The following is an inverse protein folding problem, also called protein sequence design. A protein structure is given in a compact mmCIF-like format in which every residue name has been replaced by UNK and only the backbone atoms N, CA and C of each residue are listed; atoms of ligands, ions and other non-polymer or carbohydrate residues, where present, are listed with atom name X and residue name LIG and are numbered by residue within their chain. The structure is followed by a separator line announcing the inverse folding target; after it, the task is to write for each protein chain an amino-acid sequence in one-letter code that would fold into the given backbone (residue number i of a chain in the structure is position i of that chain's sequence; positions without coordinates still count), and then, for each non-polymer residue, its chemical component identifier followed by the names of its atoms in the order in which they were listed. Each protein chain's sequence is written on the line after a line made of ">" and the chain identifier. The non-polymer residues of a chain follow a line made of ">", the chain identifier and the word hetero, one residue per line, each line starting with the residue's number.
data_IF_003560164689
#
_entry.id   IF_003560164689
#
_cell.length_a   1.000
_cell.length_b   1.000
_cell.length_c   1.000
_cell.angle_alpha   90.00
_cell.angle_beta   90.00
_cell.angle_gamma   90.00
#
_symmetry.space_group_name_H-M   'P 1'
#
loop_
_entity.id
_entity.type
_entity.pdbx_description
1 polymer ?
#
# COMPACT_ATOMS: atom_id res chain seq x y z
N UNK A 1 -6.11 -25.86 -11.39
CA UNK A 1 -5.20 -24.61 -10.87
C UNK A 1 -5.98 -23.61 -10.25
N UNK A 2 -5.77 -22.99 -9.04
CA UNK A 2 -6.76 -22.24 -8.22
C UNK A 2 -6.54 -21.29 -8.82
N UNK A 3 -7.64 -20.25 -9.35
CA UNK A 3 -7.34 -18.87 -9.54
C UNK A 3 -6.99 -17.83 -8.15
N UNK A 4 -6.02 -17.36 -8.02
CA UNK A 4 -5.61 -16.03 -7.28
C UNK A 4 -6.27 -15.49 -6.95
N UNK A 5 -7.40 -14.98 -7.75
CA UNK A 5 -8.60 -14.00 -7.54
C UNK A 5 -9.73 -14.64 -6.42
N UNK A 6 -9.79 -15.40 -6.51
CA UNK A 6 -10.91 -16.62 -6.06
C UNK A 6 -10.00 -16.81 -4.38
N UNK A 7 -8.65 -17.09 -4.40
CA UNK A 7 -8.49 -17.47 -3.03
C UNK A 7 -8.63 -15.80 -2.30
N UNK A 8 -8.14 -15.06 -2.86
CA UNK A 8 -8.30 -13.43 -2.28
C UNK A 8 -9.44 -13.23 -1.76
N UNK A 9 -10.50 -13.38 -2.79
CA UNK A 9 -12.07 -13.09 -2.51
C UNK A 9 -12.38 -13.61 -1.37
N UNK A 10 -11.78 -15.09 -1.37
CA UNK A 10 -12.03 -16.00 0.09
C UNK A 10 -11.83 -15.32 1.37
N UNK A 11 -10.42 -14.95 1.16
CA UNK A 11 -9.59 -14.27 2.55
C UNK A 11 -9.95 -13.27 2.65
N UNK A 12 -10.73 -12.32 2.02
CA UNK A 12 -11.13 -11.10 2.50
C UNK A 12 -12.78 -11.18 3.19
N UNK A 13 -13.49 -12.28 2.69
CA UNK A 13 -14.64 -12.52 2.98
C UNK A 13 -14.41 -13.23 4.56
N UNK A 14 -13.43 -13.43 4.93
CA UNK A 14 -13.61 -14.58 6.22
C UNK A 14 -13.58 -13.56 6.62
N UNK A 15 -13.14 -12.04 7.00
CA UNK A 15 -12.85 -11.19 7.89
C UNK A 15 -14.01 -10.00 7.83
N UNK A 16 -14.82 -9.75 6.67
CA UNK A 16 -16.30 -9.55 6.37
C UNK A 16 -17.36 -9.65 6.87
N UNK A 17 -18.31 -8.90 7.62
CA UNK A 17 -19.89 -9.69 8.62
C UNK A 17 -20.87 -8.39 7.67
N UNK A 18 -20.19 -7.29 6.65
CA UNK A 18 -21.21 -6.78 6.01
C UNK A 18 -20.57 -5.84 4.70
N UNK A 19 -21.59 -5.67 3.80
CA UNK A 19 -20.82 -5.35 2.89
C UNK A 19 -19.89 -3.53 2.76
N UNK A 20 -20.51 -3.36 4.11
CA UNK A 20 -19.73 -2.01 4.30
C UNK A 20 -17.92 -2.33 5.29
N UNK A 21 -18.08 -3.50 5.41
CA UNK A 21 -16.91 -4.02 6.43
C UNK A 21 -15.80 -4.23 4.87
N UNK A 22 -16.47 -5.47 3.75
CA UNK A 22 -15.26 -5.05 2.60
C UNK A 22 -15.47 -3.79 2.28
N UNK A 23 -16.23 -2.74 1.80
CA UNK A 23 -15.58 -1.73 1.53
C UNK A 23 -14.30 -0.95 1.85
N UNK A 24 -14.47 -0.96 3.57
CA UNK A 24 -13.36 -0.47 4.15
C UNK A 24 -12.32 -1.28 4.33
N UNK A 25 -11.93 -2.22 3.91
CA UNK A 25 -10.71 -2.77 3.78
C UNK A 25 -10.43 -3.17 2.39
N UNK A 26 -11.06 -3.05 1.15
CA UNK A 26 -10.94 -2.69 0.03
C UNK A 26 -9.96 -1.35 0.32
N UNK A 27 -10.27 0.13 0.56
CA UNK A 27 -10.02 0.90 0.91
C UNK A 27 -8.80 0.78 1.79
N UNK A 28 -8.53 0.03 2.62
CA UNK A 28 -7.23 -0.29 3.77
C UNK A 28 -6.16 -0.76 2.70
N UNK A 29 -6.62 -2.07 1.76
CA UNK A 29 -5.71 -2.49 1.25
C UNK A 29 -5.16 -1.69 -0.13
N UNK A 30 -5.86 -0.63 -0.63
CA UNK A 30 -5.78 0.49 -1.35
C UNK A 30 -4.79 1.14 -1.16
N UNK A 31 -5.18 1.66 0.16
CA UNK A 31 -4.13 2.22 0.71
C UNK A 31 -2.52 1.82 0.38
N UNK A 32 -2.55 0.71 1.45
CA UNK A 32 -1.32 0.01 1.46
C UNK A 32 -0.64 -0.45 0.42
N UNK A 33 -1.40 -0.67 -1.03
CA UNK A 33 -0.56 -0.79 -2.14
C UNK A 33 -0.38 0.25 -2.41
N UNK A 34 -0.75 1.68 -2.45
CA UNK A 34 -0.30 2.87 -3.05
C UNK A 34 1.27 3.25 -2.15
N UNK A 35 1.12 3.09 -0.92
CA UNK A 35 2.29 2.92 0.21
C UNK A 35 3.61 2.46 -0.45
N UNK A 36 3.71 0.77 -0.65
CA UNK A 36 4.36 0.03 -1.32
C UNK A 36 4.87 0.40 -2.43
N UNK A 37 3.81 1.07 -3.52
CA UNK A 37 4.40 1.42 -4.72
C UNK A 37 5.46 2.69 -4.48
N UNK A 38 4.93 3.61 -3.79
CA UNK A 38 5.58 5.26 -3.35
C UNK A 38 6.83 4.88 -2.83
N UNK A 39 7.24 3.71 -1.94
CA UNK A 39 8.16 3.27 -1.13
C UNK A 39 9.13 2.07 -2.37
N UNK A 40 9.01 1.88 -2.71
CA UNK A 40 9.58 1.32 -4.58
C UNK A 40 10.07 2.50 -5.40
N UNK A 41 9.00 3.27 -5.40
CA UNK A 41 9.56 4.37 -6.83
C UNK A 41 10.76 5.42 -5.65
N UNK A 42 10.48 5.49 -4.22
CA UNK A 42 11.76 6.14 -3.58
C UNK A 42 12.89 5.47 -3.46
N UNK A 43 12.70 3.81 -3.27
CA UNK A 43 13.80 3.41 -3.51
C UNK A 43 14.69 3.19 -4.64
N UNK A 44 14.29 3.42 -5.89
CA UNK A 44 14.32 3.45 -7.20
C UNK A 44 15.50 5.18 -7.19
N UNK A 45 14.61 5.96 -6.83
CA UNK A 45 15.00 7.56 -6.99
C UNK A 45 16.21 7.97 -6.26
N UNK A 46 16.25 7.24 -4.77
CA UNK A 46 17.26 7.26 -4.19
C UNK A 46 18.46 6.37 -4.41
N UNK A 47 18.24 5.20 -5.46
CA UNK A 47 19.12 4.53 -5.22
C UNK A 47 19.83 3.20 -4.31
N UNK A 48 18.58 3.41 -2.76
CA UNK A 48 18.76 2.82 -1.60
C UNK A 48 17.48 2.18 -1.01
N UNK A 49 17.25 1.58 -0.24
CA UNK A 49 16.72 1.33 0.79
C UNK A 49 16.66 1.69 2.12
N UNK A 50 15.34 2.21 2.58
CA UNK A 50 15.47 2.19 4.32
C UNK A 50 16.34 1.62 5.26
N UNK A 51 17.00 2.49 6.12
CA UNK A 51 18.61 2.07 6.62
C UNK A 51 19.53 1.14 5.80
N UNK A 52 20.07 1.13 4.96
CA UNK A 52 20.93 0.95 3.91
C UNK A 52 22.25 1.85 4.60
N UNK A 53 23.19 1.51 4.37
CA UNK A 53 24.34 1.88 4.92
C UNK A 53 24.87 2.79 3.60
N UNK A 54 24.70 2.23 2.55
CA UNK A 54 24.62 2.80 1.17
C UNK A 54 23.97 4.31 1.03
N UNK A 55 23.19 4.40 2.01
CA UNK A 55 22.52 6.06 2.42
C UNK A 55 23.77 6.86 3.19
N UNK A 56 24.78 6.60 3.77
CA UNK A 56 25.66 7.68 4.15
C UNK A 56 26.53 8.05 3.36
N UNK A 57 26.69 9.27 3.67
CA UNK A 57 27.43 10.57 2.48
C UNK A 57 26.77 10.32 1.12
N UNK A 58 25.38 10.31 0.89
CA UNK A 58 24.66 10.18 -0.95
C UNK A 58 24.50 11.83 -0.78
N UNK A 59 23.96 12.44 0.23
CA UNK A 59 23.90 14.11 0.28
C UNK A 59 22.88 13.79 0.23
N UNK A 60 21.73 13.05 0.16
CA UNK A 60 20.44 13.04 0.22
C UNK A 60 19.68 11.90 0.97
N UNK A 61 19.36 12.27 2.03
CA UNK A 61 18.90 11.31 3.14
C UNK A 61 17.07 11.09 3.49
N UNK A 62 16.19 10.11 3.12
CA UNK A 62 15.69 9.97 4.25
C UNK A 62 14.87 10.91 5.10
N UNK A 63 13.74 11.49 4.61
CA UNK A 63 13.37 12.38 5.94
C UNK A 63 11.54 12.10 6.84
N UNK A 64 11.21 10.68 7.22
CA UNK A 64 10.11 10.32 6.85
C UNK A 64 8.98 10.52 6.08
N UNK A 65 8.04 10.52 6.71
CA UNK A 65 6.59 10.36 5.91
C UNK A 65 5.94 11.58 6.21
N UNK A 66 5.09 12.35 4.79
CA UNK A 66 3.87 13.09 5.26
C UNK A 66 2.42 12.67 4.95
N UNK A 67 1.29 13.15 5.61
CA UNK A 67 0.19 12.36 5.67
C UNK A 67 -0.54 13.07 4.44
N UNK A 68 -0.87 12.49 3.51
CA UNK A 68 -1.71 12.40 1.80
C UNK A 68 -3.17 11.77 1.95
N UNK A 69 -4.50 12.84 2.01
CA UNK A 69 -5.90 12.24 2.19
C UNK A 69 -5.74 11.99 0.08
N UNK A 70 -6.04 11.00 -0.38
CA UNK A 70 -6.65 10.57 -1.14
C UNK A 70 -8.07 10.33 -1.61
N UNK A 71 -8.49 11.28 -2.43
CA UNK A 71 -10.20 11.30 -2.58
C UNK A 71 -10.09 9.99 -3.52
N UNK A 72 -10.14 8.71 -2.79
CA UNK A 72 -10.50 7.41 -3.62
C UNK A 72 -11.80 7.57 -4.39
N UNK A 73 -12.34 7.23 -5.39
CA UNK A 73 -13.77 7.08 -5.53
C UNK A 73 -14.33 5.70 -5.69
N UNK A 74 -14.46 5.36 -4.06
CA UNK A 74 -14.73 4.30 -3.73
C UNK A 74 -16.78 4.50 -3.26
N UNK A 75 -17.42 5.83 -3.45
CA UNK A 75 -18.76 6.16 -3.09
C UNK A 75 -19.36 5.72 -4.08
N UNK A 76 -19.61 4.83 -4.37
CA UNK A 76 -21.21 4.56 -5.53
C UNK A 76 -21.49 2.73 -5.57
N UNK A 77 -21.32 2.27 -4.06
CA UNK A 77 -22.62 1.09 -4.43
C UNK A 77 -23.89 1.48 -2.87
#
# INVERSE_FOLDING_TARGET
>A
MQDKRTLLAQDLAKDCKSVKDVHNLLKDLFKRTIEEVLEEELNEHLGYEKYRIEAKNSGNSRNGYSRKSQNLVFQSV
#
